data_IF_495983921286
#
_entry.id   IF_495983921286
#
_cell.length_a   1.000
_cell.length_b   1.000
_cell.length_c   1.000
_cell.angle_alpha   90.00
_cell.angle_beta   90.00
_cell.angle_gamma   90.00
#
_symmetry.space_group_name_H-M   'P 1'
#
loop_
_entity.id
_entity.type
_entity.pdbx_description
1 polymer ?
#
# COMPACT_ATOMS: atom_id res chain seq x y z
N UNK A 1 -44.34 75.59 29.57
CA UNK A 1 -42.94 74.88 30.13
C UNK A 1 -43.13 73.56 29.35
N UNK A 2 -42.43 73.33 28.27
CA UNK A 2 -42.71 72.27 27.85
C UNK A 2 -41.58 71.32 27.60
N UNK A 3 -41.50 70.10 28.62
CA UNK A 3 -40.13 69.18 28.46
C UNK A 3 -40.01 68.52 27.25
N UNK A 4 -38.85 68.27 26.45
CA UNK A 4 -38.74 68.07 25.39
C UNK A 4 -38.20 66.20 26.28
N UNK A 5 -38.84 64.62 25.76
CA UNK A 5 -37.82 63.73 26.23
C UNK A 5 -36.95 62.99 25.24
N UNK A 6 -35.83 63.24 24.98
CA UNK A 6 -34.95 62.61 24.22
C UNK A 6 -34.84 61.04 24.37
N UNK A 7 -35.06 60.20 23.81
CA UNK A 7 -35.15 59.00 23.85
C UNK A 7 -34.13 58.56 22.99
N UNK A 8 -32.53 57.84 23.94
CA UNK A 8 -31.84 57.63 23.37
C UNK A 8 -31.82 55.91 22.95
N UNK A 9 -31.43 55.59 21.67
CA UNK A 9 -31.69 54.46 21.05
C UNK A 9 -30.21 53.95 20.99
N UNK A 10 -29.72 53.21 21.66
CA UNK A 10 -28.73 51.84 21.53
C UNK A 10 -28.29 51.18 20.73
N UNK A 11 -27.96 51.10 19.67
CA UNK A 11 -27.94 49.83 18.61
C UNK A 11 -27.28 49.29 18.62
N UNK A 12 -27.39 48.22 19.65
CA UNK A 12 -26.30 46.92 20.04
C UNK A 12 -25.96 46.25 18.46
N UNK A 13 -24.58 46.64 18.53
CA UNK A 13 -24.12 45.78 16.99
C UNK A 13 -23.78 44.50 17.64
N UNK A 14 -23.82 43.53 17.19
CA UNK A 14 -23.81 42.20 17.12
C UNK A 14 -22.71 41.98 16.02
N UNK A 15 -21.79 41.88 16.51
CA UNK A 15 -20.16 41.56 15.73
C UNK A 15 -20.24 39.72 15.93
N UNK A 16 -20.95 39.16 15.10
CA UNK A 16 -20.73 37.77 14.33
C UNK A 16 -19.08 37.40 13.96
N UNK A 17 -18.35 37.32 15.08
CA UNK A 17 -16.99 36.49 15.07
C UNK A 17 -17.50 34.82 14.96
N UNK A 18 -17.28 34.85 12.94
CA UNK A 18 -17.61 33.69 12.79
C UNK A 18 -15.82 32.96 12.72
N UNK A 19 -15.97 31.96 13.77
CA UNK A 19 -15.09 30.99 14.26
C UNK A 19 -14.92 30.08 12.94
N UNK A 20 -13.56 30.35 12.47
CA UNK A 20 -13.06 29.47 11.28
C UNK A 20 -13.08 27.77 12.21
N UNK A 21 -14.10 27.25 12.10
CA UNK A 21 -13.40 25.70 12.91
C UNK A 21 -12.36 25.34 11.91
N UNK A 22 -11.13 25.03 11.81
CA UNK A 22 -10.07 23.95 10.95
C UNK A 22 -11.24 23.17 11.12
N UNK A 23 -11.55 22.54 9.96
CA UNK A 23 -11.41 20.92 9.70
C UNK A 23 -10.62 20.27 10.12
N UNK A 24 -11.06 18.88 10.52
CA UNK A 24 -9.82 18.18 10.66
C UNK A 24 -9.18 17.47 9.90
N UNK A 25 -7.96 17.21 9.63
CA UNK A 25 -7.16 16.38 8.58
C UNK A 25 -7.84 15.26 7.94
N UNK A 26 -8.33 15.36 6.87
CA UNK A 26 -8.80 13.70 6.10
C UNK A 26 -7.59 12.85 6.01
N UNK A 27 -8.44 11.41 6.73
CA UNK A 27 -7.23 10.83 6.96
C UNK A 27 -6.80 9.94 5.57
N UNK A 28 -5.88 9.32 5.22
CA UNK A 28 -5.61 8.70 4.23
C UNK A 28 -4.92 7.12 4.77
N UNK A 29 -5.38 6.14 4.58
CA UNK A 29 -5.03 5.16 5.13
C UNK A 29 -3.87 4.24 4.29
N UNK A 30 -3.12 3.97 4.86
CA UNK A 30 -1.78 3.28 4.50
C UNK A 30 -1.71 2.13 4.70
N UNK A 31 -1.90 0.82 4.51
CA UNK A 31 -1.99 -0.56 4.46
C UNK A 31 -0.92 -1.12 3.37
N UNK A 32 -0.09 -1.62 4.40
CA UNK A 32 1.12 -2.23 4.13
C UNK A 32 1.99 -3.74 4.71
N UNK A 33 0.67 -4.60 4.36
CA UNK A 33 0.81 -5.98 5.17
C UNK A 33 2.12 -6.59 5.17
N UNK A 34 2.52 -7.08 6.37
CA UNK A 34 4.18 -7.74 6.39
C UNK A 34 5.44 -6.82 5.76
N UNK A 35 5.27 -5.71 6.35
CA UNK A 35 6.32 -4.49 5.63
C UNK A 35 7.05 -4.81 6.89
N UNK A 36 8.41 -4.14 6.93
CA UNK A 36 9.39 -4.26 7.60
C UNK A 36 9.49 -2.92 8.91
N UNK A 37 8.59 -1.91 8.27
CA UNK A 37 8.68 -0.74 9.08
C UNK A 37 7.84 -0.56 10.15
N UNK A 38 8.39 0.14 11.06
CA UNK A 38 6.83 0.54 12.48
C UNK A 38 6.24 1.60 11.95
N UNK A 39 4.62 1.44 12.79
CA UNK A 39 3.78 2.89 12.50
C UNK A 39 4.14 3.60 12.37
N UNK A 40 5.34 4.27 13.55
CA UNK A 40 5.58 5.41 13.80
C UNK A 40 6.45 6.11 12.57
N UNK A 41 7.70 5.24 11.86
CA UNK A 41 8.38 5.68 11.05
C UNK A 41 7.65 5.89 9.85
N UNK A 42 6.56 4.89 9.20
CA UNK A 42 5.54 4.75 8.63
C UNK A 42 4.88 5.69 8.35
N UNK A 43 4.09 6.55 9.56
CA UNK A 43 3.32 7.71 9.46
C UNK A 43 4.14 8.66 9.11
N UNK A 44 5.48 8.84 10.16
CA UNK A 44 6.16 10.04 9.85
C UNK A 44 6.88 10.50 7.88
N UNK A 45 6.59 8.80 7.39
CA UNK A 45 7.19 9.16 6.24
C UNK A 45 5.91 9.23 5.12
N UNK A 46 5.15 8.91 5.24
CA UNK A 46 3.52 8.94 4.54
C UNK A 46 3.13 10.58 5.44
N UNK A 47 3.03 11.39 6.49
CA UNK A 47 3.10 12.45 6.52
C UNK A 47 3.78 13.50 5.88
N UNK A 48 5.59 13.27 5.72
CA UNK A 48 5.86 13.64 4.62
C UNK A 48 5.47 13.70 3.04
N UNK A 49 5.50 12.56 3.12
CA UNK A 49 4.78 12.11 1.28
C UNK A 49 3.28 13.24 1.04
N UNK A 50 2.29 13.12 1.81
CA UNK A 50 1.17 14.18 2.09
C UNK A 50 1.85 15.35 2.06
N UNK A 51 2.05 16.28 2.97
CA UNK A 51 2.79 17.52 2.43
C UNK A 51 3.21 17.68 1.59
N UNK A 52 4.10 16.66 0.73
CA UNK A 52 4.32 17.09 -0.79
C UNK A 52 3.20 16.82 -1.81
N UNK A 53 2.31 15.76 -1.69
CA UNK A 53 1.02 16.07 -2.17
C UNK A 53 0.13 17.12 -1.87
N UNK A 54 0.12 18.00 -1.25
CA UNK A 54 -0.85 19.10 -0.71
C UNK A 54 0.19 19.91 -1.31
N UNK A 55 1.07 20.62 -1.42
CA UNK A 55 1.83 20.98 -1.92
C UNK A 55 2.16 20.80 -3.29
N UNK A 56 1.94 20.36 -4.01
CA UNK A 56 2.17 19.94 -5.71
C UNK A 56 0.50 20.28 -6.27
N UNK A 57 -0.36 19.68 -5.12
CA UNK A 57 -1.90 19.48 -5.57
C UNK A 57 -2.69 20.55 -5.29
N UNK A 58 -1.97 21.90 -4.73
CA UNK A 58 -2.64 23.19 -3.79
C UNK A 58 -3.41 22.94 -3.35
N UNK A 59 -3.31 22.10 -2.35
CA UNK A 59 -3.98 22.40 -0.72
C UNK A 59 -3.46 22.95 0.35
N UNK A 60 -3.98 23.19 1.14
CA UNK A 60 -3.84 23.85 2.23
C UNK A 60 -2.78 22.69 3.44
N UNK A 61 -1.62 23.01 4.13
CA UNK A 61 -0.96 22.60 4.70
C UNK A 61 -2.27 21.53 5.63
N UNK A 62 -1.62 20.66 6.24
CA UNK A 62 -2.72 20.06 6.94
C UNK A 62 -3.79 19.41 6.69
N UNK A 63 -4.14 19.24 5.31
CA UNK A 63 -5.65 18.86 4.77
C UNK A 63 -5.48 17.35 4.84
N UNK A 64 -4.14 16.56 4.72
CA UNK A 64 -4.32 15.33 4.83
C UNK A 64 -3.64 14.90 5.78
N UNK A 65 -4.04 13.34 7.03
CA UNK A 65 -3.42 12.93 8.01
C UNK A 65 -3.30 11.70 7.65
N UNK A 66 -2.04 10.87 7.67
CA UNK A 66 -1.77 9.31 8.12
C UNK A 66 -2.39 8.32 9.14
N UNK A 67 -2.89 7.43 8.64
CA UNK A 67 -3.22 6.41 8.94
C UNK A 67 -2.57 4.95 8.80
N UNK A 68 -1.54 4.39 9.50
CA UNK A 68 -0.72 3.43 9.01
C UNK A 68 -1.51 1.65 9.33
N UNK A 69 -1.33 0.76 8.79
CA UNK A 69 -1.33 -0.46 9.54
C UNK A 69 -0.08 -1.73 8.41
N UNK A 70 0.47 -1.81 9.29
CA UNK A 70 1.38 -3.22 8.81
C UNK A 70 0.58 -5.25 8.88
N UNK A 71 -0.28 -4.53 9.11
CA UNK A 71 -1.16 -6.12 9.13
C UNK A 71 -2.69 -6.11 8.59
N UNK A 72 -3.10 -7.63 8.33
CA UNK A 72 -4.35 -7.22 7.54
C UNK A 72 -5.83 -7.02 8.47
N UNK A 73 -5.54 -7.07 9.18
CA UNK A 73 -6.50 -6.73 10.59
C UNK A 73 -6.95 -5.58 11.10
N UNK A 74 -5.73 -5.20 10.87
CA UNK A 74 -5.36 -3.64 11.03
C UNK A 74 -5.88 -2.69 10.50
N UNK A 75 -5.71 -3.27 8.88
CA UNK A 75 -5.48 -2.43 7.75
C UNK A 75 -7.01 -2.39 7.22
N UNK A 76 -7.78 -3.47 7.71
CA UNK A 76 -9.15 -3.90 7.15
C UNK A 76 -10.26 -2.81 8.56
N UNK A 77 -9.78 -2.74 9.92
CA UNK A 77 -10.44 -2.35 10.75
C UNK A 77 -10.43 -0.68 10.59
N UNK A 78 -8.60 0.19 9.84
CA UNK A 78 -8.63 1.23 9.65
C UNK A 78 -9.33 2.01 8.79
N UNK A 79 -9.48 0.85 7.16
CA UNK A 79 -10.52 1.58 6.50
C UNK A 79 -11.73 1.32 6.71
N UNK A 80 -12.35 0.53 7.76
CA UNK A 80 -13.56 0.27 8.26
C UNK A 80 -14.12 1.57 9.06
N UNK A 81 -13.46 1.84 10.02
CA UNK A 81 -13.74 2.84 11.21
C UNK A 81 -13.40 4.41 10.23
N UNK A 82 -12.43 4.64 9.39
CA UNK A 82 -12.19 6.14 9.11
C UNK A 82 -12.95 6.36 7.65
N UNK A 83 -13.02 5.21 7.21
CA UNK A 83 -14.18 5.33 5.68
C UNK A 83 -13.31 6.54 4.95
N UNK A 84 -11.82 6.22 4.50
CA UNK A 84 -11.02 7.16 3.58
C UNK A 84 -11.40 7.56 2.55
N UNK A 85 -11.41 8.74 2.19
CA UNK A 85 -11.68 9.42 0.92
C UNK A 85 -10.79 8.64 -0.29
N UNK A 86 -9.17 8.50 0.54
CA UNK A 86 -8.30 7.84 -0.06
C UNK A 86 -7.45 7.03 1.00
N UNK A 87 -6.91 5.48 0.20
CA UNK A 87 -6.11 5.11 0.82
C UNK A 87 -4.72 4.48 -0.44
N UNK A 88 -4.08 3.93 0.56
CA UNK A 88 -2.57 3.43 -0.55
C UNK A 88 -2.90 2.20 0.07
N UNK A 89 -3.15 1.18 -0.77
CA UNK A 89 -3.02 -0.27 -0.38
C UNK A 89 -2.61 -1.35 -1.27
N UNK A 90 -2.31 -2.58 -0.08
CA UNK A 90 -1.46 -3.70 -1.47
C UNK A 90 -2.46 -4.05 -2.63
N UNK A 91 -2.00 -5.00 -3.34
CA UNK A 91 -3.37 -5.53 -4.39
C UNK A 91 -4.37 -6.50 -3.39
N UNK A 92 -3.61 -7.04 -2.74
CA UNK A 92 -4.23 -7.64 -1.74
C UNK A 92 -5.55 -7.69 -0.74
N UNK A 93 -5.32 -6.34 0.23
CA UNK A 93 -5.94 -5.25 0.47
C UNK A 93 -7.20 -5.05 0.15
N UNK A 94 -6.89 -4.09 -1.28
CA UNK A 94 -7.51 -3.55 -2.45
C UNK A 94 -8.49 -4.81 -2.96
N UNK A 95 -8.40 -5.94 -3.09
CA UNK A 95 -9.10 -6.75 -3.69
C UNK A 95 -10.24 -7.41 -2.78
N UNK A 96 -9.60 -7.41 -1.83
CA UNK A 96 -10.64 -7.56 -0.50
C UNK A 96 -11.32 -6.78 -0.21
N UNK A 97 -10.86 -5.92 0.15
CA UNK A 97 -11.96 -4.59 0.09
C UNK A 97 -13.14 -3.89 -0.71
N UNK A 98 -12.53 -4.08 -2.00
CA UNK A 98 -12.99 -3.38 -3.37
C UNK A 98 -14.78 -2.68 -3.23
N UNK A 99 -15.01 -3.93 -3.28
CA UNK A 99 -16.35 -4.37 -2.84
C UNK A 99 -17.46 -4.04 -1.96
N UNK A 100 -16.94 -3.67 -0.66
CA UNK A 100 -17.49 -3.48 0.63
C UNK A 100 -17.03 -1.63 0.65
N UNK A 101 -16.25 -1.59 0.12
CA UNK A 101 -15.69 0.28 0.55
C UNK A 101 -15.76 0.60 -0.95
N UNK A 102 -16.68 0.40 -1.55
CA UNK A 102 -16.25 0.81 -3.10
C UNK A 102 -15.22 1.61 -3.78
N UNK A 103 -14.05 0.53 -3.47
CA UNK A 103 -12.86 1.41 -3.84
C UNK A 103 -12.23 1.15 -5.35
N UNK A 104 -11.79 2.36 -5.91
CA UNK A 104 -11.44 1.97 -7.14
C UNK A 104 -9.79 2.43 -7.17
N UNK A 105 -8.95 1.81 -8.07
CA UNK A 105 -7.74 1.94 -8.07
C UNK A 105 -7.60 3.42 -9.04
N UNK A 106 -6.93 4.53 -8.58
CA UNK A 106 -6.60 5.76 -9.42
C UNK A 106 -5.43 6.18 -9.75
N UNK A 107 -3.99 5.14 -9.22
CA UNK A 107 -2.66 5.71 -9.41
C UNK A 107 -1.71 4.49 -8.73
N UNK A 108 -0.89 3.81 -9.55
CA UNK A 108 -0.02 3.38 -9.54
C UNK A 108 1.30 3.44 -9.40
N UNK A 109 2.42 2.80 -8.68
CA UNK A 109 3.74 3.17 -8.81
C UNK A 109 4.11 2.58 -10.02
N UNK A 110 5.33 3.50 -10.27
CA UNK A 110 5.75 2.73 -11.49
C UNK A 110 7.53 2.22 -10.50
N UNK A 111 8.24 1.39 -11.17
CA UNK A 111 9.28 0.63 -9.84
C UNK A 111 10.14 0.12 -10.91
N UNK A 112 11.65 0.64 -11.21
CA UNK A 112 12.35 -0.37 -11.93
C UNK A 112 11.69 -0.28 -13.65
N UNK A 113 11.10 0.64 -13.98
CA UNK A 113 11.06 0.88 -15.06
C UNK A 113 9.50 0.47 -15.25
N UNK A 114 8.78 -0.64 -14.57
CA UNK A 114 7.37 -1.08 -14.44
C UNK A 114 6.58 -1.57 -13.40
N UNK A 115 5.16 -1.15 -13.53
CA UNK A 115 4.17 -1.19 -12.84
C UNK A 115 3.61 -2.89 -12.43
N UNK A 116 4.19 -3.38 -12.43
CA UNK A 116 4.24 -4.97 -12.52
C UNK A 116 5.28 -5.92 -11.80
N UNK A 117 5.19 -6.46 -10.77
CA UNK A 117 6.39 -7.31 -10.02
C UNK A 117 5.93 -8.60 -10.16
N UNK A 118 6.85 -9.60 -9.82
CA UNK A 118 6.70 -10.88 -9.89
C UNK A 118 7.11 -11.39 -8.67
N UNK A 119 6.37 -12.70 -7.90
CA UNK A 119 7.09 -12.87 -6.92
C UNK A 119 7.66 -14.84 -7.29
N UNK A 120 8.82 -15.01 -6.61
CA UNK A 120 9.50 -15.90 -6.70
C UNK A 120 9.83 -16.85 -5.37
N UNK A 121 9.29 -17.99 -5.99
CA UNK A 121 9.47 -19.01 -4.85
C UNK A 121 11.09 -19.36 -5.04
N UNK A 122 12.50 -19.45 -3.99
CA UNK A 122 13.71 -19.42 -4.59
C UNK A 122 13.93 -20.63 -3.12
N UNK A 123 15.13 -21.53 -3.93
CA UNK A 123 15.61 -22.43 -3.11
C UNK A 123 16.83 -22.64 -3.72
N UNK A 124 17.77 -23.38 -2.55
CA UNK A 124 19.29 -23.98 -3.24
C UNK A 124 19.34 -24.44 -4.40
N UNK A 125 19.73 -24.23 -5.44
CA UNK A 125 20.02 -24.36 -6.74
C UNK A 125 20.00 -25.97 -6.91
N UNK A 126 19.08 -26.79 -7.94
CA UNK A 126 19.34 -28.45 -7.83
C UNK A 126 18.47 -28.67 -6.64
N UNK A 127 18.03 -27.87 -5.31
CA UNK A 127 17.06 -28.78 -4.72
C UNK A 127 15.85 -29.55 -5.05
N UNK A 128 14.96 -28.65 -5.76
CA UNK A 128 14.24 -28.96 -6.39
C UNK A 128 13.65 -29.17 -7.96
N UNK A 129 13.29 -29.57 -8.27
CA UNK A 129 12.73 -30.04 -9.61
C UNK A 129 11.33 -28.99 -10.22
N UNK A 130 10.11 -29.34 -9.25
CA UNK A 130 9.27 -28.22 -9.61
C UNK A 130 8.37 -28.01 -8.43
N UNK A 131 7.46 -27.20 -8.76
CA UNK A 131 6.95 -26.94 -7.64
C UNK A 131 6.03 -27.73 -6.43
N UNK A 132 5.70 -29.23 -7.26
CA UNK A 132 5.11 -29.62 -6.09
C UNK A 132 6.18 -30.13 -5.09
N UNK A 133 7.40 -30.49 -5.45
CA UNK A 133 8.20 -30.76 -4.17
C UNK A 133 8.57 -30.12 -3.38
N UNK A 134 8.00 -29.18 -3.42
CA UNK A 134 8.11 -27.89 -2.14
C UNK A 134 7.00 -28.03 -1.14
N UNK A 135 5.66 -28.72 -1.62
CA UNK A 135 4.90 -29.42 -0.67
C UNK A 135 5.14 -29.93 0.87
N UNK A 136 4.61 -29.98 1.53
CA UNK A 136 5.54 -30.16 3.14
C UNK A 136 6.46 -30.07 3.68
N UNK A 137 7.05 -28.44 2.54
CA UNK A 137 8.36 -28.17 3.29
C UNK A 137 8.39 -27.25 4.20
N UNK A 138 9.43 -26.82 4.71
CA UNK A 138 9.79 -25.37 5.98
C UNK A 138 9.76 -24.51 4.60
N UNK A 139 8.40 -23.80 4.37
CA UNK A 139 9.02 -22.38 3.59
C UNK A 139 8.53 -21.14 4.48
N UNK A 140 9.92 -19.84 4.03
CA UNK A 140 9.82 -18.58 4.73
C UNK A 140 9.61 -17.63 3.49
N UNK A 141 9.66 -16.60 4.22
CA UNK A 141 9.35 -15.03 3.41
C UNK A 141 8.07 -14.25 4.42
N UNK A 142 8.61 -13.09 3.95
CA UNK A 142 7.90 -11.55 4.67
C UNK A 142 6.21 -11.18 4.23
N UNK A 143 6.04 -12.54 2.93
CA UNK A 143 5.10 -11.87 2.26
C UNK A 143 3.82 -12.78 2.48
N UNK A 144 4.18 -13.75 3.49
CA UNK A 144 2.58 -14.17 3.77
C UNK A 144 1.79 -13.79 4.74
N UNK A 145 1.94 -12.61 5.06
CA UNK A 145 0.52 -11.52 6.08
C UNK A 145 -0.35 -12.12 5.05
N UNK A 146 -0.53 -11.73 4.39
CA UNK A 146 -1.27 -12.01 2.84
C UNK A 146 -1.84 -12.80 2.03
N UNK A 147 -2.05 -14.06 3.18
CA UNK A 147 -2.17 -15.46 2.77
C UNK A 147 -2.76 -15.89 1.55
N UNK A 148 -4.36 -15.17 1.19
CA UNK A 148 -5.62 -15.21 0.61
C UNK A 148 -5.13 -14.69 -0.65
N UNK A 149 -4.45 -13.52 -0.45
CA UNK A 149 -3.47 -13.14 -1.88
C UNK A 149 -2.64 -13.72 -2.82
N UNK A 150 -1.57 -14.85 -1.88
CA UNK A 150 -0.59 -14.98 -2.12
C UNK A 150 -1.22 -16.79 -2.63
N UNK A 151 -2.35 -17.22 -2.01
CA UNK A 151 -3.20 -18.50 -2.55
C UNK A 151 -3.44 -18.08 -4.18
N UNK A 152 -4.29 -16.86 -4.02
CA UNK A 152 -5.16 -16.82 -5.28
C UNK A 152 -4.23 -16.34 -6.71
N UNK A 153 -3.53 -14.90 -6.00
CA UNK A 153 -3.13 -14.39 -6.93
C UNK A 153 -1.52 -14.76 -7.02
N UNK A 154 -0.95 -15.21 -6.14
CA UNK A 154 0.48 -15.45 -6.76
C UNK A 154 0.38 -16.71 -7.05
N UNK A 155 -0.12 -18.00 -6.55
CA UNK A 155 -0.04 -19.08 -6.53
C UNK A 155 -1.28 -19.52 -7.86
N UNK A 156 -1.83 -18.89 -8.07
CA UNK A 156 -3.00 -18.61 -9.30
C UNK A 156 -4.10 -19.64 -8.70
N UNK A 157 -3.87 -20.17 -7.19
CA UNK A 157 -4.85 -21.21 -6.89
C UNK A 157 -4.46 -22.92 -6.90
N UNK A 158 -2.75 -22.66 -7.31
CA UNK A 158 -1.87 -24.12 -7.46
C UNK A 158 -1.72 -24.44 -6.09
N UNK A 159 -1.53 -24.05 -5.39
CA UNK A 159 -0.95 -24.38 -4.14
C UNK A 159 -1.82 -23.50 -2.67
N UNK A 160 -2.13 -23.69 -2.27
CA UNK A 160 -2.29 -23.23 -0.68
C UNK A 160 -1.49 -23.15 0.47
N UNK A 161 -0.88 -21.88 0.40
CA UNK A 161 0.33 -22.00 1.56
C UNK A 161 0.32 -22.44 2.83
N UNK A 162 -1.09 -22.04 3.36
CA UNK A 162 -1.26 -22.27 4.72
C UNK A 162 -1.39 -23.99 4.60
N UNK A 163 -1.63 -24.72 4.04
CA UNK A 163 -2.16 -26.21 3.60
C UNK A 163 -0.84 -27.14 2.95
N UNK A 164 -0.09 -26.58 2.02
CA UNK A 164 0.88 -27.22 1.26
C UNK A 164 2.61 -26.87 1.87
N UNK A 165 2.42 -26.16 2.55
CA UNK A 165 3.79 -25.90 3.45
C UNK A 165 3.49 -25.80 5.16
N UNK A 166 4.83 -25.68 5.62
CA UNK A 166 5.80 -25.34 7.06
C UNK A 166 5.67 -24.33 6.86
N UNK A 167 4.58 -23.45 6.94
CA UNK A 167 5.51 -21.75 7.15
C UNK A 167 6.06 -21.18 8.03
N UNK A 168 6.88 -20.85 8.23
CA UNK A 168 8.25 -19.98 8.87
C UNK A 168 8.46 -18.76 8.47
N UNK A 169 7.27 -17.35 8.80
CA UNK A 169 7.35 -16.21 8.34
C UNK A 169 8.57 -15.50 9.25
N UNK A 170 8.87 -14.55 8.13
CA UNK A 170 10.21 -13.89 8.83
C UNK A 170 9.47 -12.37 8.53
N UNK A 171 9.85 -11.67 9.46
CA UNK A 171 9.62 -9.99 9.41
C UNK A 171 11.22 -9.35 8.39
N UNK A 172 12.18 -9.92 8.22
CA UNK A 172 12.95 -9.64 7.11
C UNK A 172 13.68 -10.84 6.41
N UNK A 173 13.28 -10.11 4.96
CA UNK A 173 13.82 -11.10 4.06
C UNK A 173 15.54 -11.51 3.93
N UNK A 174 16.20 -10.65 3.98
CA UNK A 174 17.70 -10.99 4.48
C UNK A 174 17.50 -12.33 5.61
N UNK A 175 16.75 -12.17 6.83
CA UNK A 175 17.19 -13.03 7.76
C UNK A 175 16.54 -14.80 7.47
N UNK A 176 15.18 -14.51 6.06
CA UNK A 176 14.77 -16.06 5.79
C UNK A 176 15.53 -16.31 4.65
N UNK A 177 16.43 -15.55 4.16
CA UNK A 177 17.43 -15.99 2.85
C UNK A 177 18.63 -16.49 3.43
N UNK A 178 19.57 -15.91 4.94
CA UNK A 178 20.19 -17.05 5.56
C UNK A 178 19.56 -18.08 6.09
N UNK A 179 18.52 -18.16 6.65
CA UNK A 179 18.20 -19.25 7.07
C UNK A 179 18.03 -20.64 5.91
N UNK A 180 17.79 -20.09 4.86
CA UNK A 180 17.96 -20.94 3.55
C UNK A 180 18.97 -21.18 2.89
N UNK A 181 19.90 -20.48 3.51
CA UNK A 181 21.35 -20.83 2.88
C UNK A 181 22.34 -21.44 3.97
N UNK A 182 21.37 -21.63 5.38
CA UNK A 182 22.08 -23.01 6.28
C UNK A 182 21.56 -24.05 6.76
N UNK A 183 20.00 -24.14 5.19
CA UNK A 183 19.80 -25.17 5.60
C UNK A 183 18.07 -25.38 6.48
N UNK A 184 18.35 -24.56 7.40
CA UNK A 184 17.27 -24.16 8.39
C UNK A 184 16.03 -23.67 7.76
N UNK A 185 15.87 -23.31 6.27
CA UNK A 185 14.36 -23.08 5.86
C UNK A 185 14.44 -24.41 3.96
N UNK A 186 13.56 -24.64 3.48
CA UNK A 186 13.87 -25.44 2.37
C UNK A 186 13.64 -24.75 0.96
N UNK A 187 12.69 -23.28 1.08
CA UNK A 187 12.68 -22.59 0.14
C UNK A 187 12.20 -20.88 0.76
N UNK A 188 12.52 -19.89 0.09
CA UNK A 188 11.75 -18.63 0.97
C UNK A 188 10.87 -17.71 -0.67
N UNK A 189 9.71 -17.57 0.25
CA UNK A 189 8.80 -16.64 -1.10
C UNK A 189 9.42 -15.48 -1.35
N UNK A 190 9.50 -14.71 -2.11
CA UNK A 190 10.28 -12.97 -2.57
C UNK A 190 9.17 -12.77 -2.89
N UNK A 191 8.98 -11.31 -2.59
CA UNK A 191 8.67 -10.41 -3.98
C UNK A 191 9.52 -9.83 -5.11
N UNK A 192 9.25 -9.21 -6.28
CA UNK A 192 10.35 -8.47 -6.95
C UNK A 192 11.82 -7.80 -6.51
N UNK A 193 11.43 -6.84 -5.44
CA UNK A 193 11.94 -6.15 -4.76
C UNK A 193 13.48 -7.17 -4.22
N UNK A 194 13.00 -7.85 -3.58
CA UNK A 194 13.58 -9.29 -2.53
C UNK A 194 14.43 -9.68 -3.23
N UNK A 195 13.82 -10.32 -4.72
CA UNK A 195 14.30 -11.39 -5.84
C UNK A 195 15.39 -9.98 -6.13
N UNK A 196 15.32 -8.79 -6.71
CA UNK A 196 15.99 -8.41 -7.21
C UNK A 196 17.55 -7.70 -6.48
N UNK A 197 17.55 -7.68 -4.88
CA UNK A 197 18.19 -7.40 -4.20
C UNK A 197 19.21 -8.90 -3.74
N UNK A 198 18.94 -9.48 -4.11
CA UNK A 198 19.26 -11.29 -4.05
C UNK A 198 20.57 -11.33 -4.44
N UNK A 199 21.11 -10.88 -5.72
CA UNK A 199 22.63 -10.82 -6.22
C UNK A 199 23.21 -10.14 -6.02
N UNK A 200 22.83 -9.39 -4.47
CA UNK A 200 24.48 -8.70 -3.85
C UNK A 200 24.57 -9.30 -2.40
N UNK A 201 23.61 -10.25 -2.06
CA UNK A 201 23.89 -10.91 -0.42
C UNK A 201 24.98 -11.75 -0.70
N UNK A 202 26.09 -11.47 0.34
CA UNK A 202 26.62 -13.16 0.22
C UNK A 202 26.56 -14.09 1.11
N UNK A 203 26.28 -14.71 -0.10
CA UNK A 203 25.39 -16.64 0.25
C UNK A 203 26.40 -17.32 -0.23
N UNK A 204 26.42 -18.00 0.75
CA UNK A 204 27.14 -19.61 0.44
C UNK A 204 27.04 -20.40 -0.77
N UNK A 205 25.38 -20.91 -0.83
CA UNK A 205 24.87 -21.24 -2.16
C UNK A 205 24.10 -20.71 -2.72
N UNK A 206 24.31 -21.08 -4.32
CA UNK A 206 23.96 -20.68 -5.49
C UNK A 206 22.03 -20.96 -4.94
N UNK A 207 21.49 -19.61 -5.14
CA UNK A 207 19.79 -20.03 -5.34
C UNK A 207 19.54 -19.64 -6.69
N UNK A 208 18.15 -20.59 -6.68
CA UNK A 208 16.93 -20.81 -8.46
C UNK A 208 16.35 -20.15 -7.79
N UNK A 209 15.08 -19.84 -9.14
CA UNK A 209 13.46 -19.66 -8.82
C UNK A 209 12.53 -21.12 -8.98
N UNK A 210 12.70 -21.77 -8.28
CA UNK A 210 11.66 -23.06 -8.27
C UNK A 210 10.40 -23.03 -9.09
N UNK A 211 9.64 -21.41 -8.85
CA UNK A 211 8.31 -20.80 -9.23
C UNK A 211 8.56 -19.50 -9.45
N UNK A 212 8.02 -18.83 -10.41
CA UNK A 212 8.02 -17.44 -10.92
C UNK A 212 6.09 -17.57 -11.15
N UNK A 213 5.87 -16.05 -10.29
CA UNK A 213 4.40 -15.99 -10.52
C UNK A 213 4.30 -15.14 -11.74
N UNK A 214 2.93 -14.98 -12.72
CA UNK A 214 2.88 -14.34 -13.78
C UNK A 214 2.77 -12.83 -13.06
N UNK A 215 3.34 -11.97 -14.15
CA UNK A 215 3.11 -10.51 -13.72
C UNK A 215 2.30 -9.88 -13.10
N UNK A 216 2.14 -9.32 -11.57
CA UNK A 216 0.81 -9.04 -11.12
C UNK A 216 1.16 -7.18 -10.90
N UNK A 217 0.26 -6.73 -10.84
CA UNK A 217 -0.48 -5.19 -11.07
C UNK A 217 0.61 -4.71 -9.90
N UNK A 218 1.06 -3.57 -9.94
CA UNK A 218 1.23 -3.16 -8.14
C UNK A 218 -0.01 -2.11 -7.72
N UNK A 219 -0.16 -1.97 -6.74
CA UNK A 219 -1.25 -1.21 -6.40
C UNK A 219 -0.29 0.14 -5.58
N UNK A 220 -1.21 1.18 -5.76
CA UNK A 220 -0.79 2.29 -5.02
C UNK A 220 -2.07 2.97 -4.55
N UNK A 221 -2.73 4.42 -5.21
CA UNK A 221 -3.78 5.07 -4.18
C UNK A 221 -4.80 4.32 -5.23
N UNK A 222 -5.80 3.72 -3.74
CA UNK A 222 -7.27 3.78 -4.42
C UNK A 222 -8.07 4.92 -3.76
N UNK A 223 -9.40 5.34 -4.58
CA UNK A 223 -10.44 6.06 -4.00
C UNK A 223 -11.75 5.67 -3.63
N UNK A 224 -12.03 5.68 -2.30
CA UNK A 224 -13.37 5.43 -2.14
C UNK A 224 -14.31 6.13 -3.17
N UNK A 225 -15.23 5.60 -3.70
CA UNK A 225 -16.13 6.14 -4.67
C UNK A 225 -17.55 7.16 -3.83
N UNK A 226 -17.70 6.68 -3.20
CA UNK A 226 -18.96 7.46 -2.05
C UNK A 226 -18.29 8.62 -1.31
N UNK A 227 -16.96 8.44 -0.74
CA UNK A 227 -16.35 9.16 -0.10
C UNK A 227 -15.18 10.34 -0.76
N UNK A 228 -15.51 10.00 -1.92
CA UNK A 228 -14.83 11.03 -2.66
C UNK A 228 -15.52 11.59 -3.93
N UNK A 229 -15.25 13.07 -4.33
CA UNK A 229 -15.91 13.13 -5.18
C UNK A 229 -14.84 13.29 -6.56
N UNK A 230 -15.12 13.64 -7.73
CA UNK A 230 -14.47 12.97 -9.06
C UNK A 230 -13.00 14.22 -9.58
N UNK A 231 -13.22 15.21 -8.85
CA UNK A 231 -12.66 16.45 -9.05
C UNK A 231 -11.46 16.26 -7.85
N UNK A 232 -11.56 15.67 -6.60
CA UNK A 232 -10.58 15.46 -5.62
C UNK A 232 -9.80 14.06 -6.32
N UNK A 233 -10.48 12.93 -6.63
CA UNK A 233 -9.30 12.28 -7.42
C UNK A 233 -8.20 12.61 -8.43
N UNK A 234 -9.60 13.45 -9.34
CA UNK A 234 -8.17 13.79 -10.52
C UNK A 234 -7.34 14.37 -9.97
N UNK A 235 -7.45 15.58 -8.93
CA UNK A 235 -6.73 16.65 -8.32
C UNK A 235 -5.75 15.42 -7.84
N UNK A 236 -5.87 14.74 -7.08
CA UNK A 236 -4.50 13.81 -6.05
C UNK A 236 -4.35 12.72 -6.80
N UNK A 237 -4.88 12.44 -7.88
CA UNK A 237 -3.63 11.32 -8.92
C UNK A 237 -2.65 12.02 -9.74
N UNK A 238 -3.24 13.40 -9.73
CA UNK A 238 -2.16 14.80 -10.33
C UNK A 238 -1.38 14.71 -10.02
N UNK A 239 -1.81 15.64 -8.58
CA UNK A 239 -0.59 15.54 -7.74
C UNK A 239 0.49 14.10 -7.23
N UNK A 240 0.36 13.37 -7.44
CA UNK A 240 1.24 12.12 -6.89
C UNK A 240 2.02 12.10 -8.38
N UNK A 241 1.20 12.16 -9.38
CA UNK A 241 1.96 11.77 -10.62
C UNK A 241 3.50 12.90 -11.00
N UNK A 242 2.51 14.17 -10.30
CA UNK A 242 4.00 15.04 -10.24
C UNK A 242 4.64 14.93 -9.01
N UNK A 243 4.54 14.09 -8.05
CA UNK A 243 5.17 14.49 -7.00
C UNK A 243 6.82 13.99 -7.10
N UNK A 244 6.96 13.11 -7.76
CA UNK A 244 8.36 12.71 -8.28
C UNK A 244 9.26 13.71 -8.83
N UNK A 245 8.62 14.58 -9.41
CA UNK A 245 9.11 16.25 -10.52
C UNK A 245 9.36 17.35 -9.40
N UNK A 246 8.70 17.18 -8.06
CA UNK A 246 8.89 18.37 -6.82
C UNK A 246 10.47 17.93 -6.43
N UNK A 247 11.42 18.88 -5.79
CA UNK A 247 12.65 18.63 -5.53
C UNK A 247 12.09 17.79 -3.99
N UNK A 248 11.63 18.03 -3.23
CA UNK A 248 11.37 17.05 -1.99
C UNK A 248 10.25 15.96 -2.26
N UNK A 249 9.60 15.73 -2.98
CA UNK A 249 8.98 14.73 -3.26
C UNK A 249 10.25 13.85 -4.17
N UNK A 250 11.10 14.15 -5.44
CA UNK A 250 12.31 13.04 -5.68
C UNK A 250 12.80 12.40 -4.52
N UNK A 251 13.17 12.98 -3.50
CA UNK A 251 13.65 12.64 -2.34
C UNK A 251 13.25 11.41 -1.97
N UNK A 252 11.75 11.60 -1.90
CA UNK A 252 10.56 10.46 -1.00
C UNK A 252 10.39 9.36 -2.25
N UNK A 253 10.14 9.78 -3.44
CA UNK A 253 10.20 8.66 -4.33
C UNK A 253 11.50 7.50 -4.51
N UNK A 254 13.00 8.03 -4.56
CA UNK A 254 14.16 7.69 -4.30
C UNK A 254 14.34 6.96 -3.06
N UNK A 255 13.61 7.40 -2.07
CA UNK A 255 13.54 6.65 -0.39
C UNK A 255 13.25 5.26 -0.30
N UNK A 256 12.26 5.16 -1.58
CA UNK A 256 10.67 4.69 -2.05
C UNK A 256 10.72 3.44 -3.11
N UNK A 257 11.78 3.57 -3.61
CA UNK A 257 12.10 3.36 -4.95
C UNK A 257 11.50 3.22 -6.14
N UNK A 258 10.19 4.21 -5.94
CA UNK A 258 9.55 4.54 -7.18
C UNK A 258 10.49 5.47 -8.27
N UNK A 259 10.03 5.26 -9.23
CA UNK A 259 10.60 5.70 -10.19
C UNK A 259 9.44 6.80 -10.85
N UNK A 260 8.00 6.56 -10.65
CA UNK A 260 6.71 7.86 -11.08
C UNK A 260 5.92 7.25 -10.33
N UNK A 261 4.73 8.25 -10.77
CA UNK A 261 3.25 7.67 -10.12
C UNK A 261 2.46 7.62 -11.42
N UNK A 262 1.75 6.73 -11.87
CA UNK A 262 1.21 6.64 -13.45
C UNK A 262 -0.56 5.99 -12.91
N UNK A 263 -1.00 6.88 -14.06
CA UNK A 263 -2.65 6.02 -13.96
C UNK A 263 -2.84 4.46 -13.39
N UNK A 264 -3.62 4.19 -12.67
CA UNK A 264 -3.63 2.65 -12.48
C UNK A 264 -4.51 1.91 -13.80
N UNK A 265 -4.09 1.32 -14.58
CA UNK A 265 -4.75 0.50 -15.57
C UNK A 265 -5.36 -0.58 -15.18
N UNK A 266 -7.07 -0.36 -15.11
CA UNK A 266 -7.93 -1.13 -14.96
C UNK A 266 -7.45 -2.27 -15.95
N UNK A 267 -7.32 -2.31 -17.39
CA UNK A 267 -6.93 -3.38 -17.64
C UNK A 267 -5.83 -4.46 -17.20
N UNK A 268 -4.96 -4.14 -16.71
CA UNK A 268 -3.52 -4.65 -15.73
C UNK A 268 -4.92 -5.02 -14.35
N UNK A 269 -5.34 -4.90 -13.68
CA UNK A 269 -5.67 -5.21 -12.92
C UNK A 269 -7.00 -6.43 -12.91
N UNK A 270 -7.48 -6.13 -13.69
CA UNK A 270 -9.13 -7.07 -14.37
C UNK A 270 -8.51 -8.61 -14.08
N UNK A 271 -7.47 -9.33 -14.10
CA UNK A 271 -7.17 -10.10 -14.05
C UNK A 271 -7.03 -10.77 -12.82
N UNK A 272 -6.50 -9.98 -12.08
CA UNK A 272 -6.41 -10.15 -10.68
C UNK A 272 -7.66 -10.40 -9.81
N UNK A 273 -8.49 -9.40 -10.52
CA UNK A 273 -10.05 -9.27 -9.97
C UNK A 273 -10.65 -10.59 -10.04
N UNK A 274 -10.35 -11.10 -11.48
CA UNK A 274 -11.10 -12.06 -12.13
C UNK A 274 -10.39 -13.11 -11.09
N UNK A 275 -9.50 -13.83 -10.96
CA UNK A 275 -8.85 -14.80 -9.95
C UNK A 275 -9.04 -14.61 -9.01
N UNK A 276 -9.51 -13.43 -8.23
CA UNK A 276 -9.44 -13.17 -6.90
C UNK A 276 -10.70 -13.30 -6.22
N UNK A 277 -11.87 -12.94 -7.69
CA UNK A 277 -13.72 -13.54 -7.09
C UNK A 277 -13.79 -15.25 -7.44
N UNK A 278 -13.18 -16.08 -8.51
CA UNK A 278 -13.36 -17.24 -8.64
C UNK A 278 -12.76 -18.04 -7.46
N UNK A 279 -12.43 -17.49 -6.61
CA UNK A 279 -11.76 -18.19 -5.49
C UNK A 279 -12.58 -18.02 -3.96
N UNK A 280 -13.49 -17.26 -4.31
CA UNK A 280 -14.95 -16.92 -3.67
C UNK A 280 -15.95 -18.35 -2.76
#
# INVERSE_FOLDING_TARGET
>A
MCLSSQRLTVALAFIFVSSLAASEPSPVVVCYPGGPVSEDDANKAMSAMLGVVEKVGGWPTHTFSSAFSSDVEGCKTLLKEKQPAFAITSLGIFLDQRQSLHLEPIVQPKMRGASTEQFHLVAVKGHFGSLDEVKGKQVGGTVFEEAEFIRRIVFAGKLDPQKDFSLKPSKQAIRALRSLDKGELDAVLLNGQQFAALASLPLTHELESVFTSAPIPLMGLVANQEASSNEDRTRFAKALSDMCKDPDGKKLCELFAIDAFVPASQAAIQPAIGLWDRGR
#
